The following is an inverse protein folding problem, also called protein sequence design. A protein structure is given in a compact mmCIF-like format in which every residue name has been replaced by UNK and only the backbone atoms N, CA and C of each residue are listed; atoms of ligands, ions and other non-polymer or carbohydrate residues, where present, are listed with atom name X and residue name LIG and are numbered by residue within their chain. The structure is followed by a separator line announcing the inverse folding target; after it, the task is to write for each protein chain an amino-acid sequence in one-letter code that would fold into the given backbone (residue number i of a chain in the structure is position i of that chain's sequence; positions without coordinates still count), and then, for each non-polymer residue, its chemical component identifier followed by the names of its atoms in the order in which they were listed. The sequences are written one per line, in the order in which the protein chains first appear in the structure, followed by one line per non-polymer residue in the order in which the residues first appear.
data_IF_520049560624
#
_entry.id   IF_520049560624
#
_cell.length_a   1.000
_cell.length_b   1.000
_cell.length_c   1.000
_cell.angle_alpha   90.00
_cell.angle_beta   90.00
_cell.angle_gamma   90.00
#
_symmetry.space_group_name_H-M   'P 1'
#
loop_
_entity.id
_entity.type
_entity.pdbx_description
1 polymer ?
#
# COMPACT_ATOMS: atom_id res chain seq x y z
N UNK A 1 2.99 -4.11 7.29
CA UNK A 1 1.67 -3.73 6.35
C UNK A 1 2.61 -3.99 4.94
N UNK A 2 1.74 -4.54 4.07
CA UNK A 2 2.66 -5.01 2.50
C UNK A 2 1.81 -3.79 1.83
N UNK A 3 2.29 -2.49 0.69
CA UNK A 3 1.36 -2.29 0.26
C UNK A 3 -0.03 -1.71 0.36
N UNK A 4 -0.15 -1.27 1.82
CA UNK A 4 -1.35 -0.32 1.88
C UNK A 4 -1.98 0.58 2.05
N UNK A 5 -2.66 0.90 1.21
CA UNK A 5 -3.32 2.11 0.77
C UNK A 5 -4.19 3.21 2.15
N UNK A 6 -3.25 3.38 3.39
CA UNK A 6 -2.98 4.08 4.25
C UNK A 6 -3.87 5.35 4.27
N UNK A 7 -3.34 6.32 3.10
CA UNK A 7 -4.38 7.22 2.58
C UNK A 7 -5.28 7.32 1.19
N UNK A 8 -5.83 6.01 1.39
CA UNK A 8 -6.47 5.63 0.23
C UNK A 8 -6.19 5.52 -1.12
N UNK A 9 -6.64 5.00 -1.71
CA UNK A 9 -6.66 5.45 -3.50
C UNK A 9 -7.00 5.76 -4.57
N UNK A 10 -5.79 6.54 -4.90
CA UNK A 10 -6.30 7.41 -6.35
C UNK A 10 -7.35 6.30 -7.34
N UNK A 11 -6.75 5.35 -7.46
CA UNK A 11 -7.91 4.46 -8.42
C UNK A 11 -9.01 4.31 -7.83
N UNK A 12 -9.52 4.11 -6.81
CA UNK A 12 -10.65 3.98 -5.86
C UNK A 12 -11.37 5.41 -6.22
N UNK A 13 -10.60 6.30 -6.05
CA UNK A 13 -11.25 7.88 -5.83
C UNK A 13 -11.93 8.14 -7.88
N UNK A 14 -11.00 7.99 -8.52
CA UNK A 14 -11.40 7.82 -9.61
C UNK A 14 -12.46 7.41 -10.64
N UNK A 15 -12.27 5.59 -9.94
CA UNK A 15 -13.24 5.26 -10.88
C UNK A 15 -14.43 4.32 -10.16
N UNK A 16 -14.47 4.97 -8.42
CA UNK A 16 -15.93 4.03 -7.66
C UNK A 16 -16.85 4.14 -8.36
N UNK A 17 -17.46 5.64 -9.17
CA UNK A 17 -18.23 5.38 -9.74
C UNK A 17 -18.94 5.00 -11.33
N UNK A 18 -17.61 3.91 -11.27
CA UNK A 18 -18.05 3.21 -12.88
C UNK A 18 -18.16 1.88 -11.91
N UNK A 19 -19.75 1.42 -12.91
CA UNK A 19 -20.68 0.10 -12.36
C UNK A 19 -19.32 -0.74 -12.28
N UNK A 20 -18.54 -1.17 -13.07
CA UNK A 20 -17.56 -2.32 -13.39
C UNK A 20 -16.29 -2.56 -12.35
N UNK A 21 -16.41 -1.07 -11.46
CA UNK A 21 -15.72 -1.06 -10.28
C UNK A 21 -15.68 -1.61 -9.17
N UNK A 22 -17.05 -1.34 -8.64
CA UNK A 22 -17.88 -1.99 -8.29
C UNK A 22 -18.10 -3.61 -8.39
N UNK A 23 -18.42 -3.77 -9.29
CA UNK A 23 -18.64 -5.16 -9.60
C UNK A 23 -17.26 -5.65 -8.86
N UNK A 24 -15.89 -5.71 -9.52
CA UNK A 24 -14.94 -6.01 -9.22
C UNK A 24 -14.14 -6.19 -8.11
N UNK A 25 -14.83 -4.71 -7.42
CA UNK A 25 -14.19 -4.50 -5.81
C UNK A 25 -14.81 -4.75 -4.82
N UNK A 26 -16.38 -4.44 -5.35
CA UNK A 26 -17.25 -4.69 -3.80
C UNK A 26 -17.18 -3.22 -3.28
N UNK A 27 -18.23 -3.59 -1.80
CA UNK A 27 -18.52 -2.17 -1.34
C UNK A 27 -16.61 -1.97 -0.35
N UNK A 28 -16.13 -2.94 -0.28
CA UNK A 28 -14.46 -2.78 -0.06
C UNK A 28 -13.55 -1.44 -0.63
N UNK A 29 -13.85 -1.66 -1.98
CA UNK A 29 -12.97 -0.95 -3.04
C UNK A 29 -13.59 0.40 -3.09
N UNK A 30 -15.39 0.77 -2.60
CA UNK A 30 -15.76 2.09 -2.92
C UNK A 30 -15.52 3.15 -1.52
N UNK A 31 -15.10 2.08 -0.55
CA UNK A 31 -14.47 3.12 0.59
C UNK A 31 -12.78 3.03 0.77
N UNK A 32 -12.26 2.99 -0.32
CA UNK A 32 -10.76 3.26 -0.18
C UNK A 32 -10.63 4.67 -0.69
N UNK A 33 -11.38 5.19 -0.96
CA UNK A 33 -10.86 6.97 -1.40
C UNK A 33 -9.91 7.63 -0.96
N UNK A 34 -9.55 8.68 -1.31
CA UNK A 34 -8.48 9.74 -0.92
C UNK A 34 -9.22 10.84 -0.16
N UNK A 35 -10.37 11.05 -0.36
CA UNK A 35 -11.25 11.89 0.36
C UNK A 35 -11.18 12.04 1.99
N UNK A 36 -11.10 13.26 2.82
CA UNK A 36 -11.24 13.06 4.22
C UNK A 36 -11.81 12.43 5.06
N UNK A 37 -13.51 12.11 4.28
CA UNK A 37 -14.51 10.94 4.90
C UNK A 37 -14.17 9.68 4.11
N UNK A 38 -13.17 9.29 3.52
CA UNK A 38 -12.84 7.94 3.46
C UNK A 38 -12.43 7.10 4.38
N UNK A 39 -12.87 6.16 4.44
CA UNK A 39 -12.58 4.97 5.53
C UNK A 39 -11.08 5.09 6.23
N UNK A 40 -10.04 4.95 5.50
CA UNK A 40 -8.66 5.04 5.54
C UNK A 40 -8.23 6.12 6.28
N UNK A 41 -9.00 7.47 5.93
CA UNK A 41 -8.58 8.76 6.54
C UNK A 41 -9.30 8.94 8.00
N UNK A 42 -9.91 8.22 8.40
CA UNK A 42 -11.14 8.03 9.24
C UNK A 42 -10.42 7.24 10.37
N UNK A 43 -9.23 6.57 10.08
CA UNK A 43 -8.68 5.67 11.12
C UNK A 43 -7.52 6.24 12.19
N UNK A 44 -8.10 5.89 13.67
CA UNK A 44 -6.75 6.22 14.49
C UNK A 44 -5.81 5.77 14.45
N UNK A 45 -4.88 6.41 14.84
CA UNK A 45 -3.11 5.80 14.90
C UNK A 45 -3.63 4.60 16.32
N UNK A 46 -2.76 3.64 15.48
CA UNK A 46 -2.67 2.80 16.70
C UNK A 46 -1.07 2.44 17.52
N UNK A 47 -1.01 2.20 18.51
CA UNK A 47 0.08 2.13 19.47
C UNK A 47 0.71 0.77 19.53
N UNK A 48 1.32 0.82 18.29
CA UNK A 48 1.92 -0.97 18.01
C UNK A 48 3.09 -0.20 17.47
N UNK A 49 4.06 -1.15 17.37
CA UNK A 49 4.90 -1.15 16.46
C UNK A 49 4.71 -1.73 14.63
N UNK A 50 5.10 -0.51 13.96
CA UNK A 50 4.24 -1.08 12.43
C UNK A 50 5.42 -0.75 11.82
N UNK A 51 5.58 -1.91 10.97
CA UNK A 51 6.60 -2.06 9.85
C UNK A 51 5.80 -2.00 8.75
N UNK A 52 6.15 -1.00 7.42
CA UNK A 52 5.29 -0.99 6.16
C UNK A 52 6.44 -1.22 4.96
N UNK A 53 6.38 -2.31 4.42
CA UNK A 53 6.91 -2.71 3.15
C UNK A 53 5.98 -1.87 1.54
N UNK A 54 6.95 -1.16 1.13
CA UNK A 54 5.90 -0.42 -0.35
C UNK A 54 6.90 -1.16 -1.50
N UNK A 55 6.15 -1.62 -2.20
CA UNK A 55 6.93 -2.23 -4.13
C UNK A 55 6.36 -0.97 -4.36
N UNK A 56 7.39 -0.36 -5.79
CA UNK A 56 8.23 0.34 -6.45
C UNK A 56 8.09 -0.07 -8.18
N UNK A 57 7.24 -1.61 -8.40
CA UNK A 57 7.37 -1.60 -9.74
C UNK A 57 5.99 -1.75 -9.62
N UNK A 58 5.23 -1.93 -11.12
CA UNK A 58 4.35 -1.90 -11.56
C UNK A 58 4.44 -3.04 -12.81
N UNK A 59 3.57 -3.86 -13.05
CA UNK A 59 3.46 -5.05 -14.05
C UNK A 59 1.65 -4.88 -14.92
N UNK A 60 1.39 -3.79 -14.09
CA UNK A 60 -0.48 -3.46 -14.39
C UNK A 60 -0.27 -2.01 -15.45
N UNK A 61 -0.49 -1.78 -16.71
CA UNK A 61 -0.73 -0.81 -16.94
C UNK A 61 -2.12 -0.16 -17.37
N UNK A 62 -3.04 -0.60 -16.67
CA UNK A 62 -4.07 -0.02 -16.75
C UNK A 62 -4.59 1.00 -15.41
N UNK A 63 -3.59 1.12 -14.47
CA UNK A 63 -3.43 2.26 -13.65
C UNK A 63 -2.77 2.80 -13.34
N UNK A 64 -1.21 2.95 -14.20
CA UNK A 64 0.37 3.33 -13.96
C UNK A 64 0.03 4.81 -13.73
N UNK A 65 -0.59 5.47 -14.67
CA UNK A 65 -0.85 6.67 -15.54
C UNK A 65 -1.42 7.46 -14.18
N UNK A 66 -2.64 7.19 -13.25
CA UNK A 66 -3.05 7.66 -12.16
C UNK A 66 -2.39 7.59 -11.02
N UNK A 67 -1.49 6.80 -10.75
CA UNK A 67 -0.87 7.22 -9.28
C UNK A 67 0.39 7.84 -9.31
N UNK A 68 0.92 8.30 -8.23
CA UNK A 68 1.84 9.16 -8.21
C UNK A 68 3.10 7.69 -8.36
N UNK A 69 4.62 8.53 -8.80
CA UNK A 69 5.54 7.72 -8.60
C UNK A 69 6.43 7.55 -7.33
N UNK A 70 7.29 6.61 -6.96
CA UNK A 70 6.95 5.36 -7.17
C UNK A 70 5.77 4.64 -6.39
N UNK A 71 5.76 4.17 -7.34
CA UNK A 71 4.39 2.50 -6.78
C UNK A 71 4.28 1.60 -7.46
N UNK A 72 3.49 0.08 -6.64
CA UNK A 72 3.33 -0.95 -7.08
C UNK A 72 2.47 -1.49 -8.08
N UNK A 73 1.76 -0.98 -8.79
CA UNK A 73 0.56 -0.64 -9.42
C UNK A 73 -0.62 -0.27 -9.21
N UNK A 74 -0.69 -0.77 -7.89
CA UNK A 74 -2.05 0.09 -6.87
C UNK A 74 -1.77 0.91 -6.15
N UNK A 75 -0.82 0.98 -5.27
CA UNK A 75 -0.73 1.77 -3.92
C UNK A 75 0.56 2.36 -4.54
N UNK A 76 0.55 4.17 -4.44
CA UNK A 76 2.05 4.69 -3.96
C UNK A 76 3.14 4.43 -3.38
N UNK A 77 4.17 4.55 -2.87
CA UNK A 77 5.09 4.23 -1.87
C UNK A 77 4.37 5.50 -0.86
N UNK A 78 3.80 6.81 -1.30
CA UNK A 78 3.63 7.67 -0.50
C UNK A 78 2.25 7.06 0.41
N UNK A 79 1.66 6.92 -0.28
CA UNK A 79 0.01 6.34 0.64
C UNK A 79 0.13 5.59 1.16
N UNK A 80 1.29 4.29 0.72
CA UNK A 80 1.79 3.55 1.97
C UNK A 80 2.37 3.52 3.43
N UNK A 81 2.71 5.19 3.74
CA UNK A 81 3.20 5.27 4.99
C UNK A 81 2.18 5.81 5.84
N UNK A 82 2.84 5.62 7.25
CA UNK A 82 2.13 6.03 8.22
C UNK A 82 3.00 7.20 9.03
N UNK A 83 2.50 8.09 9.79
CA UNK A 83 3.28 9.08 10.28
C UNK A 83 3.73 8.66 11.97
N UNK A 84 3.09 7.21 12.58
CA UNK A 84 3.14 6.36 13.72
C UNK A 84 4.40 4.96 13.21
N UNK A 85 4.50 4.53 11.63
CA UNK A 85 5.23 3.64 11.36
C UNK A 85 6.66 3.35 12.17
N UNK A 86 6.75 2.34 12.65
CA UNK A 86 8.03 2.33 13.21
C UNK A 86 9.39 2.15 12.28
N UNK A 87 9.09 1.27 11.11
CA UNK A 87 10.10 1.46 9.95
C UNK A 87 9.44 1.12 8.50
N UNK A 88 10.05 1.64 7.85
CA UNK A 88 9.42 1.77 6.34
C UNK A 88 10.79 1.15 5.38
N UNK A 89 10.53 0.35 4.41
CA UNK A 89 11.31 -0.31 3.38
C UNK A 89 10.42 0.11 2.13
N UNK A 90 11.46 0.27 0.84
CA UNK A 90 10.71 -0.20 -0.63
C UNK A 90 11.14 -1.30 -0.84
N UNK A 91 10.21 -2.24 -1.99
CA UNK A 91 11.22 -3.30 -2.73
C UNK A 91 11.13 -3.22 -3.98
N UNK A 92 11.61 -3.93 -5.08
CA UNK A 92 11.68 -4.08 -6.22
C UNK A 92 10.91 -4.79 -6.57
N UNK A 93 9.44 -4.64 -6.34
CA UNK A 93 7.91 -6.10 -6.70
C UNK A 93 6.86 -5.31 -6.87
N UNK A 94 6.43 -6.20 -7.85
CA UNK A 94 4.52 -5.21 -7.91
C UNK A 94 3.82 -5.30 -6.81
N UNK A 95 2.62 -5.43 -6.69
CA UNK A 95 1.55 -5.28 -5.49
C UNK A 95 1.24 -6.76 -5.55
N UNK A 96 0.94 -7.38 -6.39
CA UNK A 96 0.15 -8.70 -6.91
C UNK A 96 1.19 -9.49 -6.32
N UNK A 97 2.52 -9.47 -6.30
CA UNK A 97 3.35 -10.81 -6.39
C UNK A 97 4.50 -10.10 -5.23
N UNK A 98 4.07 -8.91 -4.67
CA UNK A 98 5.14 -8.75 -3.43
C UNK A 98 5.23 -9.36 -1.85
N UNK A 99 3.70 -10.03 -1.49
CA UNK A 99 3.53 -11.17 -0.49
C UNK A 99 4.15 -12.28 -0.31
N UNK A 100 4.55 -12.59 -2.05
CA UNK A 100 5.35 -13.83 -2.33
C UNK A 100 6.35 -13.84 -2.27
N UNK A 101 7.37 -12.42 -2.61
CA UNK A 101 8.44 -12.52 -2.51
C UNK A 101 9.47 -12.75 -1.25
N UNK A 102 10.44 -13.45 -1.81
CA UNK A 102 11.20 -13.86 -0.95
C UNK A 102 12.19 -12.87 0.13
N UNK A 103 12.02 -12.09 -1.02
CA UNK A 103 13.25 -10.31 -0.01
C UNK A 103 12.08 -9.76 1.40
N UNK A 104 10.76 -9.57 0.62
CA UNK A 104 9.52 -9.56 1.16
C UNK A 104 9.79 -10.23 3.17
N UNK A 105 9.67 -11.44 2.61
CA UNK A 105 9.32 -12.52 3.78
C UNK A 105 10.71 -12.42 4.72
N UNK A 106 12.13 -12.17 3.97
CA UNK A 106 13.03 -11.94 4.54
C UNK A 106 13.28 -10.34 5.75
N UNK A 107 12.40 -9.70 4.94
CA UNK A 107 12.54 -7.86 5.82
C UNK A 107 11.13 -8.15 6.87
N UNK A 108 10.12 -9.08 6.60
CA UNK A 108 9.20 -9.22 7.60
C UNK A 108 9.75 -10.02 8.92
N UNK A 109 10.60 -11.05 8.57
CA UNK A 109 11.46 -11.64 9.49
C UNK A 109 11.90 -10.56 10.55
N UNK A 110 13.41 -10.02 10.03
CA UNK A 110 14.02 -9.00 10.32
C UNK A 110 12.99 -8.14 11.20
N UNK A 111 11.97 -7.40 10.75
CA UNK A 111 10.91 -6.80 11.57
C UNK A 111 10.47 -7.19 12.55
N UNK A 112 9.95 -8.06 12.55
CA UNK A 112 9.67 -9.22 13.66
C UNK A 112 10.49 -9.63 14.87
N UNK A 113 11.61 -9.86 14.26
CA UNK A 113 13.22 -10.27 15.41
C UNK A 113 13.04 -8.58 15.72
N UNK A 114 13.45 -7.96 15.59
CA UNK A 114 15.55 -6.99 15.58
C UNK A 114 13.67 -5.22 15.51
N UNK A 115 12.49 -5.43 15.14
CA UNK A 115 11.96 -4.29 15.17
C UNK A 115 12.53 -3.57 14.16
N UNK A 116 12.70 -3.70 13.44
CA UNK A 116 13.15 -3.16 12.14
C UNK A 116 13.85 -3.91 10.80
N UNK A 117 13.45 -3.15 9.67
CA UNK A 117 14.09 -3.74 8.01
C UNK A 117 15.39 -3.78 8.43
N UNK A 118 15.94 -4.72 7.21
CA UNK A 118 17.45 -4.35 7.31
C UNK A 118 17.34 -3.66 5.81
N UNK A 119 18.40 -2.35 5.70
CA UNK A 119 18.70 -1.36 5.09
C UNK A 119 19.77 -1.69 4.25
N UNK A 120 20.86 -2.87 4.60
CA UNK A 120 21.78 -2.82 4.04
C UNK A 120 21.88 -3.26 2.53
N UNK A 121 22.73 -2.11 1.99
CA UNK A 121 23.04 -2.10 0.66
C UNK A 121 23.00 -3.90 -0.65
#
# INVERSE_FOLDING_TARGET
MLGPPNHGSEVATKKKDQWWYEMATGPAGQQLGTETDSTPNQLKSIPLEIGIVAGTESLDPWFTDDLPKPNDGKVSVESAKLAEMKDFITVPHSHTFMANADVVTSQIKSFLQQGHFNHDP
#
